data_IF_594543429052
#
_entry.id   IF_594543429052
#
_cell.length_a   1.000
_cell.length_b   1.000
_cell.length_c   1.000
_cell.angle_alpha   90.00
_cell.angle_beta   90.00
_cell.angle_gamma   90.00
#
_symmetry.space_group_name_H-M   'P 1'
#
loop_
_entity.id
_entity.type
_entity.pdbx_description
1 polymer ?
#
# COMPACT_ATOMS: atom_id res chain seq x y z
N UNK A 1 10.03 -2.01 -12.37
CA UNK A 1 8.58 -2.81 -12.20
C UNK A 1 9.46 -4.09 -11.01
N UNK A 2 8.18 -4.36 -10.17
CA UNK A 2 9.32 -4.87 -8.94
C UNK A 2 9.40 -6.95 -9.14
N UNK A 3 10.29 -7.24 -10.14
CA UNK A 3 9.72 -8.57 -10.46
C UNK A 3 10.20 -9.38 -10.24
N UNK A 4 10.81 -8.94 -8.33
CA UNK A 4 10.93 -9.88 -7.38
C UNK A 4 9.31 -10.64 -6.79
N UNK A 5 9.15 -9.02 -6.38
CA UNK A 5 7.28 -9.54 -5.86
C UNK A 5 6.44 -9.68 -6.87
N UNK A 6 6.39 -9.49 -7.92
CA UNK A 6 5.32 -10.25 -9.06
C UNK A 6 5.82 -11.44 -9.19
N UNK A 7 7.24 -12.25 -8.86
CA UNK A 7 7.40 -13.74 -9.11
C UNK A 7 6.98 -14.50 -7.98
N UNK A 8 6.81 -13.84 -6.50
CA UNK A 8 6.51 -13.95 -5.28
C UNK A 8 5.17 -14.16 -5.37
N UNK A 9 4.43 -13.14 -5.93
CA UNK A 9 2.80 -13.15 -5.98
C UNK A 9 2.23 -14.23 -6.44
N UNK A 10 2.83 -14.60 -7.89
CA UNK A 10 2.61 -15.89 -8.59
C UNK A 10 2.62 -17.30 -7.53
N UNK A 11 3.71 -17.49 -7.50
CA UNK A 11 4.08 -18.45 -6.76
C UNK A 11 3.29 -18.64 -5.67
N UNK A 12 2.88 -17.71 -4.88
CA UNK A 12 2.13 -17.82 -3.44
C UNK A 12 -0.10 -17.67 -4.22
N UNK A 13 0.40 -17.83 -5.51
CA UNK A 13 -1.28 -17.22 -6.33
C UNK A 13 -2.06 -16.81 -5.33
N UNK A 14 -1.24 -15.09 -4.89
CA UNK A 14 -1.91 -13.86 -3.62
C UNK A 14 -3.01 -13.90 -4.06
N UNK A 15 -3.34 -13.43 -5.88
CA UNK A 15 -4.86 -12.55 -6.41
C UNK A 15 -6.04 -13.76 -5.92
N UNK A 16 -5.65 -15.36 -5.41
CA UNK A 16 -6.97 -16.04 -5.39
C UNK A 16 -8.08 -15.80 -4.37
N UNK A 17 -9.27 -15.55 -4.05
CA UNK A 17 -9.67 -15.73 -2.81
C UNK A 17 -9.41 -16.18 -1.67
N UNK A 18 -8.48 -17.14 -1.23
CA UNK A 18 -8.13 -17.87 -0.60
C UNK A 18 -7.31 -17.51 0.60
N UNK A 19 -6.79 -16.22 -0.78
CA UNK A 19 -5.12 -15.68 0.00
C UNK A 19 -5.89 -14.46 0.32
N UNK A 20 -7.11 -13.73 0.46
CA UNK A 20 -7.51 -12.29 0.91
C UNK A 20 -6.99 -11.95 1.99
N UNK A 21 -6.73 -12.56 3.31
CA UNK A 21 -6.06 -11.98 4.32
C UNK A 21 -4.55 -11.91 3.83
N UNK A 22 -4.31 -12.52 3.46
CA UNK A 22 -2.65 -12.10 3.11
C UNK A 22 -2.38 -10.89 2.01
N UNK A 23 -3.18 -10.88 1.47
CA UNK A 23 -3.71 -9.74 0.68
C UNK A 23 -3.48 -8.19 1.15
N UNK A 24 -4.41 -8.58 2.33
CA UNK A 24 -5.01 -6.97 3.22
C UNK A 24 -3.56 -7.17 4.05
N UNK A 25 -3.00 -8.06 4.63
CA UNK A 25 -1.94 -7.90 5.64
C UNK A 25 -0.75 -7.31 4.94
N UNK A 26 -0.28 -7.67 3.18
CA UNK A 26 1.15 -7.18 2.92
C UNK A 26 0.34 -5.77 2.43
N UNK A 27 -1.18 -5.31 1.79
CA UNK A 27 -1.28 -4.19 1.74
C UNK A 27 -1.18 -2.98 2.70
N UNK A 28 -1.71 -3.78 3.87
CA UNK A 28 -1.71 -2.67 5.00
C UNK A 28 -0.10 -2.62 5.63
N UNK A 29 0.82 -3.53 5.38
CA UNK A 29 2.41 -3.66 5.86
C UNK A 29 2.74 -2.01 4.73
N UNK A 30 2.38 -2.55 3.15
CA UNK A 30 2.81 -1.68 2.03
C UNK A 30 2.79 0.03 2.68
N UNK A 31 1.17 0.13 2.83
CA UNK A 31 0.85 1.50 2.93
C UNK A 31 1.22 2.30 4.88
N UNK A 32 1.51 1.19 5.67
CA UNK A 32 2.14 1.95 6.93
C UNK A 32 3.75 2.20 6.80
N UNK A 33 4.00 1.57 5.94
CA UNK A 33 5.77 2.61 5.19
C UNK A 33 5.44 3.91 5.07
N UNK A 34 4.67 4.10 4.31
CA UNK A 34 4.15 5.63 3.91
C UNK A 34 3.43 6.58 4.59
N UNK A 35 2.48 5.91 5.58
CA UNK A 35 1.58 6.53 6.56
C UNK A 35 2.04 7.95 6.96
N UNK A 36 3.06 7.89 7.22
CA UNK A 36 4.03 9.38 7.32
C UNK A 36 3.66 10.66 6.66
N UNK A 37 3.63 10.09 5.32
CA UNK A 37 3.40 11.01 4.09
C UNK A 37 1.88 11.37 3.51
N UNK A 38 0.82 10.86 4.51
CA UNK A 38 -0.32 11.06 4.55
C UNK A 38 -0.87 12.46 4.79
N UNK A 39 -1.00 13.45 4.26
CA UNK A 39 -1.73 14.46 4.38
C UNK A 39 -3.34 14.83 5.00
N UNK A 40 -4.20 13.88 4.16
CA UNK A 40 -5.52 13.73 4.98
C UNK A 40 -6.00 13.13 5.71
N UNK A 41 -6.22 13.36 6.86
CA UNK A 41 -6.59 12.71 8.31
C UNK A 41 -7.80 11.62 7.98
N UNK A 42 -8.57 11.77 7.12
CA UNK A 42 -9.30 10.70 6.87
C UNK A 42 -8.95 9.59 6.16
N UNK A 43 -8.05 10.02 5.57
CA UNK A 43 -7.35 8.62 4.44
C UNK A 43 -6.52 7.66 5.67
N UNK A 44 -5.96 8.60 6.70
CA UNK A 44 -5.16 7.37 8.01
C UNK A 44 -6.31 6.98 8.37
N UNK A 45 -7.59 7.58 8.59
CA UNK A 45 -8.46 6.82 9.19
C UNK A 45 -9.33 5.88 8.93
N UNK A 46 -9.11 5.43 6.95
CA UNK A 46 -9.02 5.08 6.54
C UNK A 46 -8.48 3.40 6.69
N UNK A 47 -6.81 3.65 6.68
CA UNK A 47 -5.68 2.85 6.97
C UNK A 47 -5.99 1.62 8.27
N UNK A 48 -6.45 2.91 9.47
CA UNK A 48 -6.18 2.32 10.82
C UNK A 48 -7.74 1.62 10.98
N UNK A 49 -8.57 1.80 9.93
CA UNK A 49 -9.91 0.90 9.73
C UNK A 49 -9.12 -0.59 9.35
N UNK A 50 -8.67 -0.79 8.40
CA UNK A 50 -7.96 -1.79 7.93
C UNK A 50 -7.37 -2.69 9.02
N UNK A 51 -6.68 -1.94 9.31
CA UNK A 51 -6.23 -2.55 10.67
C UNK A 51 -7.28 -3.29 11.75
N UNK A 52 -7.69 -2.34 12.20
CA UNK A 52 -9.40 -2.92 13.13
C UNK A 52 -10.04 -4.15 12.38
N UNK A 53 -9.84 -4.22 10.82
CA UNK A 53 -11.00 -5.18 10.48
C UNK A 53 -9.53 -6.57 10.58
N UNK A 54 -8.47 -6.41 10.25
CA UNK A 54 -7.41 -7.37 10.37
C UNK A 54 -7.29 -8.01 11.86
N UNK A 55 -7.87 -7.32 12.83
CA UNK A 55 -7.96 -7.50 14.25
C UNK A 55 -9.21 -7.94 14.49
N UNK A 56 -9.87 -7.90 13.99
CA UNK A 56 -11.42 -8.47 13.92
C UNK A 56 -12.49 -7.61 15.07
N UNK A 57 -11.83 -6.20 14.55
CA UNK A 57 -12.65 -5.09 15.34
C UNK A 57 -13.65 -4.25 14.38
N UNK A 58 -13.85 -4.40 13.12
CA UNK A 58 -14.89 -4.27 12.23
C UNK A 58 -15.09 -5.34 11.48
N UNK A 59 -16.83 -5.31 11.06
CA UNK A 59 -16.87 -6.36 10.09
C UNK A 59 -16.40 -6.52 8.16
N UNK A 60 -16.70 -7.12 7.24
CA UNK A 60 -16.61 -6.98 6.07
C UNK A 60 -17.16 -5.83 5.15
N UNK A 61 -18.96 -5.35 5.99
CA UNK A 61 -19.77 -4.58 5.53
C UNK A 61 -18.43 -3.19 5.77
N UNK A 62 -18.16 -3.43 7.17
CA UNK A 62 -17.24 -1.92 7.22
C UNK A 62 -16.28 -1.57 6.94
N UNK A 63 -15.57 -2.36 6.44
CA UNK A 63 -14.43 -2.51 5.19
C UNK A 63 -14.56 -2.32 3.75
N UNK A 64 -15.51 -2.72 3.63
CA UNK A 64 -16.03 -2.16 2.74
C UNK A 64 -16.43 -0.85 1.80
N UNK A 65 -16.88 -0.34 3.39
CA UNK A 65 -17.62 1.44 3.11
C UNK A 65 -16.06 2.02 3.19
N UNK A 66 -15.33 1.56 4.22
CA UNK A 66 -13.81 2.66 3.91
C UNK A 66 -12.89 2.25 2.77
N UNK A 67 -13.73 0.99 2.11
CA UNK A 67 -12.57 0.70 0.47
C UNK A 67 -12.69 2.24 -0.20
N UNK A 68 -14.48 1.62 -0.13
CA UNK A 68 -14.79 3.17 -0.95
C UNK A 68 -14.90 4.47 -0.67
N UNK A 69 -15.02 4.49 0.55
CA UNK A 69 -14.27 5.93 1.42
C UNK A 69 -12.76 6.48 0.84
N UNK A 70 -12.07 5.49 1.03
CA UNK A 70 -10.45 5.71 0.68
C UNK A 70 -10.40 5.49 -1.07
N UNK A 71 -11.11 5.19 -1.60
CA UNK A 71 -11.02 5.04 -3.00
C UNK A 71 -11.52 6.64 -3.51
N UNK A 72 -12.30 7.20 -2.86
CA UNK A 72 -12.67 8.93 -3.19
C UNK A 72 -12.14 10.05 -2.90
N UNK A 73 -11.72 9.49 -1.76
CA UNK A 73 -10.50 10.38 -1.46
C UNK A 73 -9.19 10.19 -1.95
N UNK A 74 -8.71 9.00 -2.41
CA UNK A 74 -7.18 9.18 -2.87
C UNK A 74 -7.36 10.08 -4.66
N UNK A 75 -8.64 10.00 -4.95
CA UNK A 75 -8.84 10.43 -6.46
C UNK A 75 -9.47 11.89 -6.57
N UNK A 76 -9.57 12.31 -5.33
CA UNK A 76 -10.19 14.09 -4.67
C UNK A 76 -9.10 14.35 -4.10
N UNK A 77 -7.92 13.09 -4.38
CA UNK A 77 -6.27 14.33 -4.07
C UNK A 77 -6.15 15.54 -5.40
N UNK A 78 -6.05 16.58 -4.67
CA UNK A 78 -5.36 17.63 -5.99
C UNK A 78 -4.56 17.71 -6.53
N UNK A 79 -3.61 16.87 -5.63
CA UNK A 79 -2.45 16.52 -6.23
C UNK A 79 -1.79 18.55 -5.66
N UNK A 80 -0.37 17.97 -4.57
CA UNK A 80 -0.07 19.31 -4.34
C UNK A 80 0.82 20.10 -5.46
N UNK A 81 0.44 21.55 -5.64
CA UNK A 81 1.26 22.32 -6.38
C UNK A 81 2.44 22.74 -6.52
N UNK A 82 3.41 21.96 -5.11
CA UNK A 82 4.42 22.13 -4.70
C UNK A 82 5.81 21.70 -5.46
N UNK A 83 6.42 22.79 -5.92
CA UNK A 83 7.22 22.14 -6.85
C UNK A 83 8.43 21.74 -6.03
N UNK A 84 8.71 21.65 -4.73
CA UNK A 84 9.51 21.08 -3.95
C UNK A 84 9.11 19.10 -3.97
N UNK A 85 8.08 18.49 -5.01
CA UNK A 85 7.64 17.33 -5.06
C UNK A 85 7.16 16.39 -4.07
N UNK A 86 6.70 16.94 -2.50
CA UNK A 86 6.57 16.49 -1.45
C UNK A 86 4.65 15.84 -1.83
N UNK A 87 4.12 16.82 -2.81
CA UNK A 87 2.59 16.57 -3.33
C UNK A 87 2.70 15.58 -4.22
N UNK A 88 3.60 14.89 -5.02
CA UNK A 88 2.88 13.49 -5.73
C UNK A 88 3.36 12.32 -4.49
N UNK A 89 4.27 12.08 -3.61
CA UNK A 89 4.20 11.22 -2.95
C UNK A 89 2.74 11.12 -1.78
N UNK A 90 2.88 12.30 -0.95
CA UNK A 90 0.84 12.26 -0.57
C UNK A 90 0.03 11.90 -1.41
N UNK A 91 0.11 11.85 -2.53
CA UNK A 91 -1.57 11.42 -3.43
C UNK A 91 -0.93 9.85 -3.62
N UNK A 92 0.59 9.62 -3.39
CA UNK A 92 0.56 7.80 -4.01
C UNK A 92 0.40 7.35 -2.59
N UNK A 93 0.60 7.69 -1.66
CA UNK A 93 0.39 6.79 -0.15
C UNK A 93 -0.73 7.14 0.06
N UNK A 94 -1.88 8.21 -0.43
CA UNK A 94 -3.57 8.12 -0.47
C UNK A 94 -3.86 6.58 -1.83
N UNK A 95 -3.06 6.53 -2.70
CA UNK A 95 -3.42 5.61 -3.78
C UNK A 95 -3.39 4.23 -2.90
N UNK A 96 -1.53 4.17 -2.45
CA UNK A 96 -1.65 2.99 -1.37
C UNK A 96 -2.77 2.43 -0.80
N UNK A 97 -3.30 3.12 0.28
CA UNK A 97 -3.95 2.86 1.86
C UNK A 97 -5.48 2.54 0.38
N UNK A 98 -5.76 3.67 -0.24
CA UNK A 98 -6.92 2.56 -1.19
C UNK A 98 -7.30 1.39 -1.88
N UNK A 99 -5.98 1.09 -2.02
CA UNK A 99 -5.41 0.02 -3.17
C UNK A 99 -4.82 -1.39 -1.83
N UNK A 100 -4.57 -0.86 -0.97
CA UNK A 100 -4.51 -1.92 0.32
C UNK A 100 -6.13 -2.42 1.22
N UNK A 101 -6.73 -1.34 1.01
CA UNK A 101 -8.59 -1.46 1.49
C UNK A 101 -9.27 -2.30 0.58
N UNK A 102 -8.71 -2.08 -0.71
CA UNK A 102 -9.58 -3.09 -2.10
C UNK A 102 -8.64 -4.40 -1.99
N UNK A 103 -8.16 -4.84 -1.31
CA UNK A 103 -7.33 -6.00 -1.60
C UNK A 103 -6.83 -5.96 -2.96
N UNK A 104 -5.74 -4.99 -3.42
CA UNK A 104 -4.97 -4.89 -4.28
C UNK A 104 -3.94 -5.06 -4.22
N UNK A 105 -3.26 -5.91 -3.60
CA UNK A 105 -1.68 -5.87 -2.95
C UNK A 105 -0.80 -5.39 -3.62
N UNK A 106 -0.39 -5.79 -4.58
CA UNK A 106 0.52 -5.29 -5.76
C UNK A 106 0.62 -3.78 -6.02
N UNK A 107 -1.01 -3.51 -6.14
CA UNK A 107 -0.95 -1.79 -6.70
C UNK A 107 -0.52 -1.43 -5.23
N UNK A 108 -1.13 -1.92 -4.17
CA UNK A 108 -0.48 -1.15 -3.15
C UNK A 108 0.66 -0.80 -2.67
N UNK A 109 1.74 -1.95 -3.33
CA UNK A 109 2.99 -1.91 -3.07
C UNK A 109 3.63 -1.04 -3.87
N UNK A 110 2.90 -0.79 -5.43
CA UNK A 110 3.43 -0.33 -6.40
C UNK A 110 3.19 1.19 -5.81
N UNK A 111 2.44 1.85 -5.59
CA UNK A 111 2.06 3.34 -5.28
C UNK A 111 2.85 3.45 -3.53
N UNK A 112 2.72 2.48 -2.77
CA UNK A 112 4.10 2.78 -1.53
C UNK A 112 5.22 3.16 -2.26
N UNK A 113 5.85 2.13 -2.53
CA UNK A 113 7.32 2.28 -3.87
C UNK A 113 7.45 3.57 -3.98
N UNK A 114 6.61 4.06 -4.76
CA UNK A 114 6.86 5.60 -5.35
C UNK A 114 6.48 6.29 -4.36
N UNK A 115 5.46 6.37 -3.36
CA UNK A 115 5.51 7.43 -2.30
C UNK A 115 6.90 7.16 -1.52
N UNK A 116 7.16 6.65 -1.38
CA UNK A 116 8.81 6.59 -0.56
C UNK A 116 9.92 7.24 -0.99
N UNK A 117 10.24 6.07 -2.39
CA UNK A 117 10.74 7.02 -3.42
C UNK A 117 10.91 8.53 -3.48
N UNK A 118 9.74 8.82 -3.96
CA UNK A 118 9.57 10.59 -4.07
C UNK A 118 9.94 11.05 -3.01
N UNK A 119 9.27 10.71 -2.04
CA UNK A 119 9.41 11.95 -0.72
C UNK A 119 10.78 12.00 -0.53
N UNK A 120 11.58 11.03 -0.73
CA UNK A 120 13.37 11.04 -0.06
C UNK A 120 14.13 11.67 -1.25
N UNK A 121 13.75 11.71 -2.27
CA UNK A 121 14.31 12.30 -3.13
C UNK A 121 13.77 13.32 -4.35
N UNK A 122 12.97 13.15 -4.48
CA UNK A 122 11.84 13.97 -5.78
C UNK A 122 11.86 13.46 -6.55
N UNK A 123 11.35 14.01 -7.99
CA UNK A 123 11.43 13.40 -9.28
C UNK A 123 12.81 13.13 -9.85
N UNK A 124 13.65 13.27 -9.17
CA UNK A 124 14.56 12.84 -9.90
C UNK A 124 15.22 11.63 -9.34
N UNK A 125 14.98 10.95 -7.98
CA UNK A 125 14.86 9.70 -7.29
C UNK A 125 14.08 9.03 -8.12
N UNK A 126 12.33 9.64 -8.33
CA UNK A 126 11.65 8.40 -8.80
C UNK A 126 11.92 8.44 -10.57
N UNK A 127 12.58 8.68 -10.98
CA UNK A 127 12.93 8.87 -12.54
C UNK A 127 13.94 7.18 -12.67
N UNK A 128 15.15 7.42 -11.46
CA UNK A 128 15.73 6.55 -11.62
C UNK A 128 15.38 5.13 -10.70
N UNK A 129 15.53 3.65 -11.76
CA UNK A 129 14.62 2.94 -10.83
C UNK A 129 15.43 1.79 -9.86
N UNK A 130 16.65 2.12 -10.21
CA UNK A 130 17.79 1.73 -9.04
C UNK A 130 17.30 2.26 -7.63
N UNK A 131 16.95 3.53 -7.79
CA UNK A 131 16.27 3.91 -6.35
C UNK A 131 14.84 3.27 -5.42
N UNK A 132 14.31 2.48 -6.33
CA UNK A 132 13.58 2.01 -5.66
C UNK A 132 13.53 -0.05 -5.32
N UNK A 133 14.89 -0.53 -5.52
CA UNK A 133 15.13 -1.42 -5.20
C UNK A 133 15.54 -1.86 -3.59
N UNK A 134 15.46 -0.59 -2.81
CA UNK A 134 15.52 -1.24 -1.31
C UNK A 134 14.01 -1.61 -0.88
N UNK A 135 13.28 -0.67 -1.44
CA UNK A 135 12.10 -1.16 -1.32
C UNK A 135 11.35 -2.13 -1.88
N UNK A 136 12.05 -2.57 -3.28
CA UNK A 136 11.50 -3.74 -3.99
C UNK A 136 11.90 -4.92 -3.08
N UNK A 137 13.37 -4.67 -2.53
CA UNK A 137 13.56 -5.66 -1.47
C UNK A 137 13.21 -6.04 0.09
N UNK A 138 12.14 -4.42 0.54
CA UNK A 138 11.91 -4.67 1.83
C UNK A 138 9.87 -5.57 1.35
N UNK A 139 9.83 -5.05 0.42
CA UNK A 139 8.19 -5.77 -0.14
C UNK A 139 8.37 -7.16 -0.39
N UNK A 140 9.12 -7.46 -1.08
CA UNK A 140 9.71 -8.74 -1.18
C UNK A 140 9.55 -9.77 0.05
N UNK A 141 10.52 -9.47 0.73
CA UNK A 141 10.50 -10.14 2.28
C UNK A 141 9.40 -10.15 2.74
N UNK A 142 8.90 -8.89 3.23
CA UNK A 142 8.20 -8.79 3.93
C UNK A 142 6.65 -9.25 3.60
N UNK A 143 5.92 -9.47 2.41
CA UNK A 143 5.12 -10.81 1.67
C UNK A 143 5.74 -12.04 2.24
N UNK A 144 7.07 -12.86 1.85
CA UNK A 144 7.54 -13.83 2.12
C UNK A 144 7.43 -13.94 3.87
N UNK A 145 7.35 -13.08 4.56
CA UNK A 145 7.43 -13.12 6.46
C UNK A 145 5.70 -13.26 6.83
N UNK A 146 4.75 -12.58 5.81
CA UNK A 146 3.18 -12.76 6.19
C UNK A 146 2.79 -14.19 5.65
N UNK A 147 3.51 -14.55 4.28
CA UNK A 147 2.94 -15.53 3.70
C UNK A 147 2.90 -16.95 5.03
N UNK A 148 4.93 -16.90 5.37
CA UNK A 148 5.02 -18.20 6.00
C UNK A 148 4.13 -18.19 7.87
N UNK A 149 4.05 -16.73 8.14
CA UNK A 149 2.87 -17.05 9.44
C UNK A 149 1.48 -17.48 9.23
N UNK A 150 1.19 -17.31 7.93
CA UNK A 150 -0.12 -17.59 7.65
C UNK A 150 -0.24 -18.96 7.38
N UNK A 151 1.12 -19.41 7.09
CA UNK A 151 0.93 -21.35 7.24
C UNK A 151 0.94 -22.02 8.17
N UNK A 152 1.32 -21.59 9.56
CA UNK A 152 1.00 -22.13 10.73
C UNK A 152 -0.36 -21.34 11.50
N UNK A 153 -1.58 -22.07 11.22
CA UNK A 153 -2.53 -22.21 11.10
C UNK A 153 -3.54 -22.92 10.71
#
# INVERSE_FOLDING_TARGET
MNEKLDALAASLDLDSPPRETLRLRFGLACARRVAHLLENPEVAACLSGLERYLAGGIDRAALSALALRAAELARAHPGSASLDGCGHAAVSASHAVAMALAGRARQAADYAAYAAVYGQGGYGAAADPSAFEPEWDWQARCLKQLAGANSEI
#
